data_IF_695725605085
#
_entry.id   IF_695725605085
#
_cell.length_a   1.000
_cell.length_b   1.000
_cell.length_c   1.000
_cell.angle_alpha   90.00
_cell.angle_beta   90.00
_cell.angle_gamma   90.00
#
_symmetry.space_group_name_H-M   'P 1'
#
loop_
_entity.id
_entity.type
_entity.pdbx_description
1 polymer ?
#
# COMPACT_ATOMS: atom_id res chain seq x y z
N UNK A 1 20.95 28.96 66.60
CA UNK A 1 21.90 28.48 65.22
C UNK A 1 21.08 27.19 64.74
N UNK A 2 20.14 27.45 63.66
CA UNK A 2 20.13 26.00 62.65
C UNK A 2 18.51 26.38 62.24
N UNK A 3 18.23 26.44 61.39
CA UNK A 3 17.03 26.89 60.48
C UNK A 3 17.32 26.77 59.26
N UNK A 4 18.48 26.93 58.47
CA UNK A 4 19.31 27.26 57.16
C UNK A 4 19.26 25.82 56.36
N UNK A 5 19.75 24.50 56.97
CA UNK A 5 20.33 23.65 56.31
C UNK A 5 19.14 22.83 55.64
N UNK A 6 17.93 22.58 56.08
CA UNK A 6 16.94 21.75 55.85
C UNK A 6 16.00 22.76 54.58
N UNK A 7 16.33 23.32 54.72
CA UNK A 7 15.55 24.54 53.22
C UNK A 7 16.45 24.15 51.81
N UNK A 8 17.80 24.51 52.07
CA UNK A 8 18.40 24.34 51.24
C UNK A 8 18.67 22.51 50.86
N UNK A 9 18.21 20.99 51.28
CA UNK A 9 18.46 20.12 50.57
C UNK A 9 16.86 19.72 50.35
N UNK A 10 15.97 20.43 50.46
CA UNK A 10 14.58 19.95 49.60
C UNK A 10 14.76 20.67 48.99
N UNK A 11 15.17 21.72 47.90
CA UNK A 11 15.09 22.69 47.01
C UNK A 11 15.78 22.14 46.06
N UNK A 12 17.11 21.16 46.73
CA UNK A 12 18.05 20.34 46.00
C UNK A 12 17.73 19.60 45.11
N UNK A 13 16.53 18.55 46.11
CA UNK A 13 16.17 17.57 45.39
C UNK A 13 15.05 17.80 44.61
N UNK A 14 14.33 18.72 44.47
CA UNK A 14 12.93 19.10 43.69
C UNK A 14 13.53 19.69 42.57
N UNK A 15 15.00 20.22 42.22
CA UNK A 15 15.65 20.42 41.13
C UNK A 15 16.25 19.71 40.33
N UNK A 16 16.88 18.40 40.99
CA UNK A 16 17.42 17.68 40.51
C UNK A 16 16.45 16.33 39.80
N UNK A 17 15.09 16.08 40.44
CA UNK A 17 13.86 15.22 39.89
C UNK A 17 13.33 15.64 38.61
N UNK A 18 13.16 17.50 39.14
CA UNK A 18 12.13 17.94 37.60
C UNK A 18 13.10 18.27 36.28
N UNK A 19 14.57 18.11 37.05
CA UNK A 19 15.84 18.44 35.36
C UNK A 19 15.63 17.26 35.04
N UNK A 20 15.54 15.87 35.86
CA UNK A 20 15.82 14.62 35.45
C UNK A 20 14.20 14.23 34.47
N UNK A 21 13.28 14.48 35.15
CA UNK A 21 12.48 14.32 34.47
C UNK A 21 12.19 14.87 33.01
N UNK A 22 12.14 16.29 33.13
CA UNK A 22 12.25 16.64 32.05
C UNK A 22 13.49 16.80 31.07
N UNK A 23 14.67 16.11 31.35
CA UNK A 23 15.79 15.59 30.31
C UNK A 23 15.40 13.94 29.60
N UNK A 24 14.58 13.43 30.82
CA UNK A 24 13.97 12.42 30.30
C UNK A 24 12.59 12.44 29.68
N UNK A 25 11.76 13.40 29.46
CA UNK A 25 10.80 13.41 28.16
C UNK A 25 10.99 14.61 27.23
N UNK A 26 12.45 15.12 27.66
CA UNK A 26 13.02 15.47 25.82
C UNK A 26 14.04 14.29 25.30
N UNK A 27 14.65 13.53 26.40
CA UNK A 27 15.02 12.56 25.37
C UNK A 27 14.27 11.49 25.13
N UNK A 28 12.98 11.28 25.37
CA UNK A 28 12.01 10.26 25.37
C UNK A 28 11.30 10.84 24.27
N UNK A 29 11.16 12.34 23.52
CA UNK A 29 10.54 13.03 22.90
C UNK A 29 10.94 11.85 21.30
N UNK A 30 10.26 11.54 20.97
CA UNK A 30 10.49 10.47 19.69
C UNK A 30 10.75 11.82 18.81
N UNK A 31 12.02 12.05 18.01
CA UNK A 31 12.20 12.30 17.10
C UNK A 31 11.40 12.24 16.07
N UNK A 32 11.25 13.24 15.24
CA UNK A 32 10.01 13.14 14.19
C UNK A 32 11.31 11.98 12.83
N UNK A 33 10.59 11.31 12.09
CA UNK A 33 11.55 10.60 11.46
C UNK A 33 12.23 11.57 10.38
N UNK A 34 13.44 11.32 9.46
CA UNK A 34 13.60 11.88 8.85
C UNK A 34 12.53 11.75 7.24
N UNK A 35 12.07 12.33 6.53
CA UNK A 35 11.62 12.23 5.69
C UNK A 35 12.05 12.07 4.02
N UNK A 36 12.19 10.95 3.19
CA UNK A 36 12.65 10.95 1.88
C UNK A 36 11.89 11.80 0.83
N UNK A 37 10.94 11.69 1.19
CA UNK A 37 10.35 12.14 -0.55
C UNK A 37 9.69 13.48 0.01
N UNK A 38 10.33 14.29 0.20
CA UNK A 38 9.37 15.96 0.32
C UNK A 38 9.32 17.23 -0.41
N UNK A 39 9.56 16.40 -1.99
CA UNK A 39 8.95 17.08 -3.18
C UNK A 39 8.57 16.54 -3.49
N UNK A 40 7.23 16.32 -4.36
CA UNK A 40 6.70 15.36 -5.09
C UNK A 40 6.92 15.67 -6.67
N UNK A 41 8.05 16.56 -7.19
CA UNK A 41 8.40 16.38 -8.47
C UNK A 41 9.79 16.15 -8.29
N UNK A 42 10.87 16.15 -7.20
CA UNK A 42 11.70 15.72 -7.46
C UNK A 42 12.25 14.39 -7.28
N UNK A 43 13.36 13.91 -7.83
CA UNK A 43 13.73 12.41 -8.38
C UNK A 43 14.65 12.30 -6.78
N UNK A 44 14.95 11.19 -6.41
CA UNK A 44 15.38 10.99 -5.52
C UNK A 44 16.03 9.53 -5.55
N UNK A 45 17.26 9.33 -5.63
CA UNK A 45 18.47 7.85 -6.09
C UNK A 45 18.50 6.96 -5.13
N UNK A 46 17.84 5.67 -5.21
CA UNK A 46 17.49 5.11 -3.87
C UNK A 46 18.35 3.54 -4.42
N UNK A 47 19.25 3.50 -3.87
CA UNK A 47 20.34 2.19 -3.95
C UNK A 47 19.37 0.77 -3.99
N UNK A 48 18.94 -0.37 -4.54
CA UNK A 48 18.75 -1.59 -4.46
C UNK A 48 19.73 -2.01 -3.35
N UNK A 49 19.11 -2.48 -2.38
CA UNK A 49 20.10 -3.59 -1.33
C UNK A 49 19.88 -4.79 -1.19
N UNK A 50 18.13 -4.99 -1.13
CA UNK A 50 18.04 -6.50 -1.60
C UNK A 50 17.02 -6.75 -2.62
N UNK A 51 17.00 -7.80 -3.06
CA UNK A 51 16.15 -8.53 -4.19
C UNK A 51 15.54 -10.40 -4.23
N UNK A 52 14.61 -10.03 -3.24
CA UNK A 52 14.25 -11.65 -2.93
C UNK A 52 12.87 -11.95 -3.81
N UNK A 53 13.14 -13.75 -4.58
CA UNK A 53 12.45 -13.82 -5.37
C UNK A 53 10.76 -14.73 -4.31
N UNK A 54 10.20 -14.21 -4.51
CA UNK A 54 8.71 -14.80 -4.20
C UNK A 54 8.19 -15.42 -4.96
N UNK A 55 8.34 -15.49 -6.30
CA UNK A 55 7.56 -16.36 -7.19
C UNK A 55 8.27 -16.89 -8.51
N UNK A 56 7.96 -17.39 -9.62
CA UNK A 56 8.64 -17.64 -10.94
C UNK A 56 8.39 -16.45 -11.74
N UNK A 57 7.82 -15.36 -11.10
CA UNK A 57 7.67 -14.05 -11.93
C UNK A 57 7.47 -12.97 -10.83
N UNK A 58 7.91 -13.33 -9.60
CA UNK A 58 7.43 -12.24 -8.85
C UNK A 58 8.78 -11.73 -8.15
N UNK A 59 9.02 -10.48 -7.60
CA UNK A 59 10.13 -10.12 -6.77
C UNK A 59 9.80 -9.20 -5.64
N UNK A 60 10.48 -9.31 -4.79
CA UNK A 60 10.80 -8.22 -3.83
C UNK A 60 11.92 -7.30 -4.18
N UNK A 61 12.00 -6.19 -4.20
CA UNK A 61 12.82 -5.31 -4.19
C UNK A 61 13.38 -4.30 -2.94
N UNK A 62 14.45 -4.35 -2.23
CA UNK A 62 14.73 -3.29 -1.40
C UNK A 62 15.12 -2.53 -1.25
N UNK A 63 14.81 -1.26 -1.05
CA UNK A 63 15.57 -0.06 -1.76
C UNK A 63 16.53 0.65 -0.35
N UNK A 64 17.54 1.04 -0.37
CA UNK A 64 17.74 2.07 0.82
C UNK A 64 17.46 3.14 0.66
N UNK A 65 16.71 3.77 1.79
CA UNK A 65 16.60 5.28 2.06
C UNK A 65 18.06 6.08 2.58
N UNK A 66 18.01 7.44 2.55
CA UNK A 66 19.20 8.17 2.40
C UNK A 66 19.99 7.69 4.15
N UNK A 67 19.20 7.24 4.77
CA UNK A 67 19.52 6.91 6.09
C UNK A 67 18.76 5.96 6.83
N UNK A 68 19.34 4.89 7.76
CA UNK A 68 18.75 4.09 8.81
C UNK A 68 17.79 5.12 9.44
N UNK A 69 17.54 5.90 9.61
CA UNK A 69 16.15 6.55 10.57
C UNK A 69 15.41 7.57 9.44
N UNK A 70 15.08 7.25 8.02
CA UNK A 70 14.86 8.00 7.06
C UNK A 70 13.52 6.57 7.34
N UNK A 71 12.49 7.35 6.87
CA UNK A 71 10.82 6.89 6.32
C UNK A 71 10.91 7.40 4.77
N UNK A 72 9.88 6.95 4.32
CA UNK A 72 9.54 6.92 2.77
C UNK A 72 8.88 8.40 2.53
N UNK A 73 8.04 8.45 3.58
CA UNK A 73 6.92 9.98 3.71
C UNK A 73 5.90 9.56 2.72
N UNK A 74 5.24 8.54 2.66
CA UNK A 74 3.91 7.75 1.47
C UNK A 74 2.59 8.08 1.96
N UNK A 75 1.98 9.30 2.19
CA UNK A 75 0.53 8.57 2.35
C UNK A 75 -0.19 7.50 2.30
N UNK A 76 -0.81 6.98 3.13
CA UNK A 76 -1.82 5.75 2.37
C UNK A 76 -3.03 5.93 1.69
N UNK A 77 -2.53 5.12 0.75
CA UNK A 77 -3.02 5.47 -0.95
C UNK A 77 -2.64 6.35 -1.62
N UNK A 78 -1.07 6.30 -1.62
CA UNK A 78 -0.57 7.05 -2.76
C UNK A 78 0.72 6.43 -2.92
N UNK A 79 0.85 6.31 -4.07
CA UNK A 79 2.03 5.41 -4.94
C UNK A 79 3.15 6.36 -5.00
N UNK A 80 4.47 6.17 -5.34
CA UNK A 80 5.70 6.50 -6.40
C UNK A 80 5.63 5.90 -7.46
N UNK A 81 6.60 6.88 -8.44
CA UNK A 81 7.05 6.54 -9.71
C UNK A 81 8.17 5.99 -9.76
N UNK A 82 8.79 5.04 -10.31
CA UNK A 82 10.21 4.84 -10.99
C UNK A 82 10.02 5.06 -12.03
N UNK A 83 11.51 6.36 -12.56
CA UNK A 83 12.12 6.22 -13.76
C UNK A 83 13.39 5.71 -14.23
N UNK A 84 13.41 5.16 -15.37
CA UNK A 84 14.95 5.50 -16.35
C UNK A 84 15.14 4.92 -17.44
N UNK A 85 15.69 5.18 -17.92
CA UNK A 85 15.83 5.28 -19.78
C UNK A 85 16.70 3.79 -20.12
N UNK A 86 15.12 3.56 -20.60
CA UNK A 86 15.14 1.80 -21.17
C UNK A 86 15.11 2.13 -22.92
N UNK A 87 16.18 1.44 -23.47
CA UNK A 87 16.23 1.36 -24.70
C UNK A 87 15.89 3.03 -25.52
N UNK A 88 16.77 3.65 -24.98
CA UNK A 88 16.63 5.19 -25.10
C UNK A 88 15.97 6.20 -25.08
N UNK A 89 14.48 5.34 -24.42
CA UNK A 89 13.14 6.31 -24.17
C UNK A 89 13.15 6.13 -22.40
N UNK A 90 12.65 7.22 -21.74
CA UNK A 90 12.50 7.46 -20.54
C UNK A 90 10.88 6.61 -20.37
N UNK A 91 11.11 5.71 -19.45
CA UNK A 91 9.93 4.85 -19.00
C UNK A 91 10.18 5.19 -17.52
N UNK A 92 8.41 5.67 -17.31
CA UNK A 92 7.98 6.02 -16.01
C UNK A 92 6.94 5.33 -15.41
N UNK A 93 6.58 4.94 -14.35
CA UNK A 93 5.89 3.44 -14.12
C UNK A 93 5.00 3.64 -12.13
N UNK A 94 4.20 3.53 -11.85
CA UNK A 94 3.64 3.62 -10.83
C UNK A 94 3.93 2.50 -9.83
N UNK A 95 4.31 2.01 -8.66
CA UNK A 95 3.86 1.43 -7.72
C UNK A 95 4.01 1.41 -6.36
N UNK A 96 2.87 0.59 -5.61
CA UNK A 96 2.54 1.46 -4.44
C UNK A 96 3.41 0.28 -3.56
N UNK A 97 4.67 0.62 -2.62
CA UNK A 97 5.49 0.29 -1.63
C UNK A 97 4.15 -0.68 -0.99
N UNK A 98 4.83 -2.10 -0.53
CA UNK A 98 4.26 -2.91 0.40
C UNK A 98 5.17 -2.82 2.19
N UNK A 99 5.71 -1.72 1.74
CA UNK A 99 6.62 -1.06 2.84
C UNK A 99 5.78 0.11 3.79
N UNK A 100 5.43 0.59 5.02
CA UNK A 100 4.98 1.89 5.29
C UNK A 100 5.93 2.56 5.92
N UNK A 101 5.92 3.77 6.50
CA UNK A 101 6.54 4.71 7.59
C UNK A 101 6.44 4.45 8.37
N UNK A 102 6.05 3.19 9.02
CA UNK A 102 6.88 2.50 10.43
C UNK A 102 7.98 1.35 10.02
N UNK A 103 8.28 1.26 9.00
CA UNK A 103 9.78 0.95 8.26
C UNK A 103 10.72 1.93 8.22
N UNK A 104 11.83 2.17 8.48
CA UNK A 104 12.93 2.61 8.82
C UNK A 104 13.69 2.14 7.93
N UNK A 105 14.86 2.99 6.94
CA UNK A 105 16.17 2.54 6.67
C UNK A 105 15.61 2.26 4.96
N UNK A 106 14.41 1.75 4.73
CA UNK A 106 14.55 1.17 3.24
C UNK A 106 12.85 1.39 2.78
N UNK A 107 12.73 0.82 1.79
CA UNK A 107 11.40 0.65 1.14
C UNK A 107 11.18 -0.34 0.36
N UNK A 108 10.15 -1.24 -0.05
CA UNK A 108 10.21 -3.07 -0.79
C UNK A 108 8.80 -2.60 -1.42
N UNK A 109 9.26 -3.18 -2.76
CA UNK A 109 8.34 -3.28 -3.76
C UNK A 109 8.02 -4.73 -4.25
N UNK A 110 7.09 -5.21 -4.43
CA UNK A 110 6.62 -6.05 -4.87
C UNK A 110 6.47 -5.93 -6.46
N UNK A 111 6.76 -6.75 -7.04
CA UNK A 111 7.01 -6.96 -8.59
C UNK A 111 6.70 -7.93 -9.47
N UNK A 112 5.83 -7.99 -9.91
CA UNK A 112 5.32 -9.29 -11.36
C UNK A 112 6.47 -8.60 -12.46
N UNK A 113 7.36 -9.63 -12.84
CA UNK A 113 7.92 -9.75 -13.79
C UNK A 113 7.31 -10.33 -15.12
N UNK A 114 6.79 -9.24 -16.35
CA UNK A 114 6.56 -9.73 -17.71
C UNK A 114 7.46 -9.95 -18.29
N UNK A 115 8.05 -10.86 -18.33
CA UNK A 115 9.39 -12.05 -18.87
C UNK A 115 8.87 -11.70 -20.80
N UNK A 116 9.36 -10.82 -21.82
CA UNK A 116 9.60 -11.03 -22.99
C UNK A 116 8.88 -13.20 -23.33
N UNK A 117 8.13 -12.94 -24.31
CA UNK A 117 8.58 -14.35 -24.93
C UNK A 117 7.54 -15.39 -24.30
N UNK A 118 6.28 -14.86 -23.18
CA UNK A 118 6.33 -15.76 -22.21
C UNK A 118 4.46 -15.17 -22.84
N UNK A 119 4.03 -14.10 -23.18
CA UNK A 119 2.36 -13.92 -23.62
C UNK A 119 2.61 -13.34 -25.20
N UNK A 120 1.51 -14.55 -25.53
CA UNK A 120 1.50 -14.74 -27.28
C UNK A 120 0.68 -12.64 -27.67
N UNK A 121 0.37 -11.94 -26.94
CA UNK A 121 -0.24 -10.61 -27.06
C UNK A 121 0.77 -9.47 -26.83
N UNK A 122 1.79 -9.92 -25.92
CA UNK A 122 3.09 -8.92 -24.98
C UNK A 122 4.35 -9.15 -25.48
N UNK A 123 4.81 -10.22 -26.96
CA UNK A 123 5.98 -10.04 -27.13
C UNK A 123 7.36 -10.04 -26.39
N UNK A 124 7.49 -9.00 -26.92
CA UNK A 124 8.84 -7.84 -25.61
C UNK A 124 8.25 -7.82 -23.80
N UNK A 125 7.43 -8.44 -23.44
CA UNK A 125 7.20 -8.45 -22.37
C UNK A 125 6.83 -6.84 -21.73
N UNK A 126 7.41 -6.55 -20.07
CA UNK A 126 7.05 -5.41 -19.87
C UNK A 126 8.41 -4.70 -19.61
N UNK A 127 8.42 -3.52 -19.77
CA UNK A 127 9.59 -2.64 -20.01
C UNK A 127 10.55 -2.61 -18.76
N UNK A 128 9.70 -1.66 -17.96
CA UNK A 128 10.34 -1.53 -16.46
C UNK A 128 10.76 -2.46 -15.48
N UNK A 129 9.68 -3.75 -15.92
CA UNK A 129 9.81 -5.00 -14.89
C UNK A 129 10.91 -5.84 -15.23
N UNK A 130 11.34 -5.84 -16.64
CA UNK A 130 12.55 -6.54 -16.87
C UNK A 130 13.73 -5.86 -16.66
N UNK A 131 13.56 -4.30 -16.71
CA UNK A 131 14.70 -3.32 -16.13
C UNK A 131 15.10 -3.66 -14.45
N UNK A 132 13.51 -3.46 -13.75
CA UNK A 132 13.95 -4.01 -12.62
C UNK A 132 14.64 -5.58 -12.19
N UNK A 133 14.20 -6.38 -13.25
CA UNK A 133 14.73 -7.17 -13.08
C UNK A 133 16.27 -7.41 -12.96
N UNK A 134 16.74 -7.10 -13.98
CA UNK A 134 17.89 -6.95 -14.33
C UNK A 134 19.25 -5.79 -13.58
N UNK A 135 18.74 -5.24 -12.45
CA UNK A 135 19.16 -4.66 -11.86
C UNK A 135 20.07 -5.37 -10.76
N UNK A 136 21.50 -4.87 -10.21
CA UNK A 136 22.14 -5.55 -9.40
C UNK A 136 22.16 -4.96 -8.46
N UNK A 137 22.32 -5.65 -7.24
CA UNK A 137 22.79 -4.86 -6.05
C UNK A 137 23.29 -4.01 -5.63
N UNK A 138 23.41 -2.64 -5.11
CA UNK A 138 24.07 -1.43 -5.93
C UNK A 138 23.68 -0.63 -6.58
N UNK A 139 23.10 -0.83 -7.69
CA UNK A 139 22.37 -0.25 -8.95
C UNK A 139 21.45 0.97 -8.19
N UNK A 140 21.38 1.96 -9.00
CA UNK A 140 20.40 3.39 -8.57
C UNK A 140 19.17 3.35 -9.08
N UNK A 141 18.20 3.84 -8.88
CA UNK A 141 17.00 4.18 -9.98
C UNK A 141 16.26 5.26 -8.94
N UNK A 142 15.96 6.00 -9.88
CA UNK A 142 14.83 6.95 -9.47
C UNK A 142 14.00 6.97 -9.02
N UNK A 143 13.69 7.62 -7.63
CA UNK A 143 12.14 7.61 -7.29
C UNK A 143 11.31 8.82 -7.29
N UNK A 144 10.32 8.92 -7.38
CA UNK A 144 9.40 10.26 -7.39
C UNK A 144 8.34 10.14 -6.97
N UNK A 145 7.47 10.93 -5.71
CA UNK A 145 6.70 10.99 -4.93
C UNK A 145 5.99 12.52 -3.94
N UNK A 146 5.23 11.52 -3.24
CA UNK A 146 3.54 10.75 -3.47
C UNK A 146 2.94 11.69 -4.46
N UNK A 147 2.31 10.13 -5.15
CA UNK A 147 1.64 10.28 -6.17
C UNK A 147 0.27 10.04 -6.08
N UNK A 148 -0.99 10.40 -6.56
CA UNK A 148 -2.34 9.60 -6.59
C UNK A 148 -3.36 10.04 -5.95
N UNK A 149 -4.32 10.09 -6.16
CA UNK A 149 -5.54 10.93 -6.16
C UNK A 149 -6.60 10.68 -4.71
N UNK A 150 -6.48 9.55 -4.20
CA UNK A 150 -6.90 8.88 -2.71
C UNK A 150 -5.69 9.40 -2.15
N UNK A 151 -6.34 9.97 -0.55
CA UNK A 151 -5.33 9.69 0.50
C UNK A 151 -6.32 9.18 1.64
N UNK A 152 -5.75 8.01 2.84
CA UNK A 152 -6.35 7.95 3.68
C UNK A 152 -6.06 8.64 4.72
N UNK A 153 -6.84 9.01 5.21
CA UNK A 153 -6.10 9.49 6.64
C UNK A 153 -7.05 9.10 8.24
N UNK A 154 -7.54 7.85 7.68
CA UNK A 154 -8.04 7.29 9.04
C UNK A 154 -9.28 6.87 9.33
N UNK A 155 -9.84 5.86 10.06
CA UNK A 155 -11.03 5.78 10.78
C UNK A 155 -12.00 6.60 9.59
N UNK A 156 -11.91 5.65 8.39
CA UNK A 156 -13.26 5.90 7.06
C UNK A 156 -12.52 6.86 6.86
N UNK A 157 -11.74 7.83 6.87
CA UNK A 157 -11.44 9.19 6.06
C UNK A 157 -10.84 9.31 5.14
N UNK A 158 -11.26 9.49 3.90
CA UNK A 158 -10.61 9.42 2.05
C UNK A 158 -10.63 11.02 2.12
N UNK A 159 -9.38 11.68 1.86
CA UNK A 159 -9.73 12.69 1.04
C UNK A 159 -9.20 12.22 -0.49
N UNK A 160 -10.34 12.60 -1.39
CA UNK A 160 -10.02 12.44 -2.78
C UNK A 160 -10.04 13.76 -3.48
N UNK A 161 -9.43 13.72 -4.59
CA UNK A 161 -9.12 14.80 -5.70
C UNK A 161 -9.94 14.34 -7.29
N UNK A 162 -11.00 14.54 -7.88
CA UNK A 162 -10.89 14.91 -9.04
C UNK A 162 -10.03 14.58 -10.30
N UNK A 163 -8.79 15.75 -9.89
CA UNK A 163 -8.05 15.41 -10.57
C UNK A 163 -6.46 16.69 -9.42
N UNK A 164 -4.97 16.61 -10.41
CA UNK A 164 -3.87 16.87 -9.27
C UNK A 164 -4.17 18.59 -8.92
N UNK A 165 -5.03 19.39 -9.83
CA UNK A 165 -5.62 20.90 -9.13
C UNK A 165 -6.83 20.84 -8.39
N UNK A 166 -7.24 20.10 -8.75
CA UNK A 166 -8.79 19.90 -7.69
C UNK A 166 -8.31 19.59 -6.21
N UNK A 167 -9.08 20.83 -5.23
CA UNK A 167 -8.27 20.89 -3.54
C UNK A 167 -9.49 18.60 -3.60
N UNK A 168 -8.79 18.30 -2.13
CA UNK A 168 -9.40 17.28 -1.95
C UNK A 168 -10.75 16.97 -1.58
N UNK A 169 -11.42 16.02 -1.60
CA UNK A 169 -13.09 16.16 -1.05
C UNK A 169 -12.35 15.43 0.20
N UNK A 170 -13.52 15.22 1.37
CA UNK A 170 -13.26 14.57 2.58
C UNK A 170 -14.63 13.89 2.57
N UNK A 171 -14.64 12.29 2.48
CA UNK A 171 -15.60 11.23 2.34
C UNK A 171 -15.53 9.91 3.61
N UNK A 172 -16.36 9.96 4.11
CA UNK A 172 -16.05 9.20 5.43
C UNK A 172 -17.37 8.00 4.79
N UNK A 173 -16.04 6.28 4.96
CA UNK A 173 -16.80 5.58 4.53
C UNK A 173 -15.81 4.06 5.31
N UNK A 174 -17.88 3.49 5.80
CA UNK A 174 -17.19 2.98 6.72
C UNK A 174 -16.87 1.11 6.31
N UNK A 175 -17.28 0.86 5.17
CA UNK A 175 -17.23 -0.45 4.43
C UNK A 175 -16.73 -0.33 2.99
N UNK A 176 -15.47 -1.45 2.94
CA UNK A 176 -14.66 -1.01 1.84
C UNK A 176 -15.37 -2.47 1.12
N UNK A 177 -15.38 -2.36 -0.39
CA UNK A 177 -15.43 -3.12 -1.20
C UNK A 177 -14.15 -3.39 -1.81
N UNK A 178 -12.95 -4.38 -1.98
CA UNK A 178 -11.86 -4.09 -2.70
C UNK A 178 -11.37 -5.46 -3.73
N UNK A 179 -11.02 -4.73 -5.16
CA UNK A 179 -11.26 -5.38 -5.95
C UNK A 179 -10.11 -5.21 -6.27
N UNK A 180 -8.93 -6.76 -7.02
CA UNK A 180 -7.56 -6.46 -6.71
C UNK A 180 -7.44 -7.23 -7.73
N UNK A 181 -6.44 -7.17 -9.04
CA UNK A 181 -6.09 -8.32 -10.12
C UNK A 181 -4.37 -8.32 -10.19
N UNK A 182 -4.15 -9.33 -10.07
CA UNK A 182 -2.96 -9.43 -10.00
C UNK A 182 -1.79 -8.61 -8.95
N UNK A 183 -0.63 -7.73 -9.45
CA UNK A 183 -0.18 -6.63 -8.57
C UNK A 183 -0.79 -5.68 -8.07
N UNK A 184 -2.41 -5.26 -9.03
CA UNK A 184 -3.20 -4.34 -8.21
C UNK A 184 -3.61 -4.73 -6.65
N UNK A 185 -2.64 -5.74 -6.00
CA UNK A 185 -3.36 -5.87 -4.72
C UNK A 185 -2.63 -5.13 -3.34
N UNK A 186 -1.44 -4.45 -3.87
CA UNK A 186 -0.35 -3.50 -3.80
C UNK A 186 -1.25 -2.45 -2.72
N UNK A 187 -1.90 -1.74 -3.68
CA UNK A 187 -2.68 -0.52 -2.98
C UNK A 187 -3.83 -1.17 -1.82
N UNK A 188 -4.31 -2.14 -2.45
CA UNK A 188 -5.35 -2.63 -0.97
C UNK A 188 -4.60 -2.72 0.41
N UNK A 189 -3.23 -3.50 0.11
CA UNK A 189 -2.60 -3.46 1.14
C UNK A 189 -2.35 -2.82 2.24
N UNK A 190 -1.56 -1.99 1.53
CA UNK A 190 -1.60 -0.36 2.44
C UNK A 190 -2.41 -0.10 2.96
N UNK A 191 -3.34 -0.07 2.09
CA UNK A 191 -4.72 0.31 3.06
C UNK A 191 -5.27 -0.11 4.59
N UNK A 192 -5.75 -1.76 4.19
CA UNK A 192 -5.78 -2.55 5.10
C UNK A 192 -4.95 -2.26 5.98
N UNK A 193 -3.99 -2.48 5.52
CA UNK A 193 -2.70 -2.84 6.70
C UNK A 193 -2.77 -1.63 7.79
N UNK A 194 -2.81 -0.37 7.31
CA UNK A 194 -3.01 0.65 7.85
C UNK A 194 -4.74 0.79 9.02
N UNK A 195 -5.47 0.48 8.50
CA UNK A 195 -6.87 -0.24 8.97
C UNK A 195 -7.01 -0.77 10.20
N UNK A 196 -6.30 -2.14 9.96
CA UNK A 196 -6.45 -3.14 10.83
C UNK A 196 -5.26 -3.08 11.87
N UNK A 197 -4.16 -2.15 11.82
CA UNK A 197 -3.40 -1.78 13.01
C UNK A 197 -3.88 -0.84 13.89
N UNK A 198 -4.88 -0.12 13.52
CA UNK A 198 -5.52 0.92 14.46
C UNK A 198 -6.49 0.44 14.91
N UNK A 199 -7.20 0.08 16.25
CA UNK A 199 -7.98 -0.26 16.98
C UNK A 199 -9.14 0.74 17.37
N UNK A 200 -8.55 1.92 17.33
CA UNK A 200 -9.60 2.76 17.08
C UNK A 200 -10.72 3.03 15.52
N UNK A 201 -9.97 2.20 14.35
CA UNK A 201 -10.51 2.58 13.16
C UNK A 201 -11.59 1.29 13.00
N UNK A 202 -13.21 1.29 12.73
CA UNK A 202 -13.66 0.56 12.88
C UNK A 202 -14.27 0.30 11.57
N UNK A 203 -13.47 0.86 10.23
CA UNK A 203 -13.75 0.17 9.31
C UNK A 203 -13.90 -1.38 8.49
N UNK A 204 -14.54 -1.80 8.00
CA UNK A 204 -14.48 -2.79 7.52
C UNK A 204 -13.90 -3.19 5.82
N UNK A 205 -13.38 -3.83 5.49
CA UNK A 205 -12.92 -4.80 4.14
C UNK A 205 -13.39 -6.11 3.61
N UNK A 206 -13.99 -5.83 2.38
CA UNK A 206 -14.22 -7.42 1.44
C UNK A 206 -12.90 -7.49 0.41
N UNK A 207 -12.43 -8.54 0.36
CA UNK A 207 -11.68 -8.18 -0.88
C UNK A 207 -11.93 -8.74 -1.88
N UNK A 208 -12.04 -9.18 -2.64
CA UNK A 208 -12.35 -9.96 -3.95
C UNK A 208 -10.66 -9.91 -4.90
N UNK A 209 -10.27 -10.88 -4.74
CA UNK A 209 -8.88 -10.91 -5.41
C UNK A 209 -8.58 -11.82 -6.53
N UNK A 210 -8.42 -11.55 -7.90
CA UNK A 210 -8.23 -12.21 -9.19
C UNK A 210 -6.75 -12.11 -9.80
N UNK A 211 -6.36 -13.74 -9.75
CA UNK A 211 -5.82 -14.09 -10.44
C UNK A 211 -5.43 -15.14 -11.30
N UNK A 212 -3.86 -15.29 -12.18
CA UNK A 212 -4.44 -16.29 -13.25
C UNK A 212 -4.19 -17.26 -12.71
N UNK A 213 -3.77 -18.33 -11.87
CA UNK A 213 -3.31 -19.70 -11.17
C UNK A 213 -3.40 -18.90 -9.37
N UNK A 214 -3.63 -20.28 -9.18
CA UNK A 214 -3.37 -20.22 -7.71
C UNK A 214 -1.74 -20.13 -7.36
N UNK A 215 -1.13 -20.44 -8.06
CA UNK A 215 0.26 -20.09 -7.80
C UNK A 215 1.23 -18.54 -7.94
N UNK A 216 -0.06 -18.05 -8.79
CA UNK A 216 -0.21 -16.11 -9.44
C UNK A 216 -0.57 -15.33 -7.42
N UNK A 217 -0.90 -15.82 -6.39
CA UNK A 217 -2.08 -15.49 -5.62
C UNK A 217 -0.53 -14.96 -5.03
N UNK A 218 -0.19 -13.34 -5.21
CA UNK A 218 0.76 -12.35 -4.56
C UNK A 218 0.12 -12.70 -3.10
N UNK A 219 1.12 -12.57 -1.81
CA UNK A 219 0.76 -12.95 -0.15
C UNK A 219 -0.02 -13.38 -0.14
N UNK A 220 -0.60 -14.60 -0.38
CA UNK A 220 -1.88 -15.15 0.06
C UNK A 220 -1.57 -15.61 1.50
N UNK A 221 -0.33 -15.98 2.03
CA UNK A 221 -0.35 -16.84 3.27
C UNK A 221 -0.28 -15.17 4.34
N UNK A 222 -0.01 -13.92 3.82
CA UNK A 222 -0.35 -12.67 4.62
C UNK A 222 -1.56 -12.39 5.06
N UNK A 223 -2.49 -12.65 3.46
CA UNK A 223 -4.26 -12.14 3.50
C UNK A 223 -4.58 -13.06 4.27
N UNK A 224 -4.53 -14.52 4.56
CA UNK A 224 -4.87 -15.23 5.20
C UNK A 224 -4.76 -15.00 6.48
N UNK A 225 -3.46 -14.53 6.74
CA UNK A 225 -3.15 -14.58 8.47
C UNK A 225 -3.70 -13.15 9.04
N UNK A 226 -4.58 -12.43 8.01
CA UNK A 226 -4.75 -11.00 8.57
C UNK A 226 -6.66 -11.66 8.42
N UNK A 227 -6.89 -12.28 7.82
CA UNK A 227 -8.05 -12.49 7.82
C UNK A 227 -8.44 -13.17 8.81
N UNK A 228 -7.67 -14.17 9.46
CA UNK A 228 -7.73 -14.80 10.67
C UNK A 228 -7.45 -14.19 12.44
N UNK A 229 -6.93 -12.88 11.99
CA UNK A 229 -7.01 -11.93 12.83
C UNK A 229 -7.85 -10.82 12.94
N UNK A 230 -8.56 -10.60 12.29
CA UNK A 230 -9.25 -9.64 11.88
C UNK A 230 -11.36 -10.32 11.20
N UNK A 231 -11.32 -11.33 11.50
CA UNK A 231 -12.13 -12.20 11.01
C UNK A 231 -13.81 -11.32 10.94
N UNK A 232 -14.37 -10.83 11.78
CA UNK A 232 -15.13 -9.40 11.67
C UNK A 232 -15.11 -7.98 10.58
N UNK A 233 -13.57 -8.01 10.57
CA UNK A 233 -13.61 -6.66 9.84
C UNK A 233 -12.34 -6.36 8.61
N UNK A 234 -12.47 -8.27 8.20
CA UNK A 234 -11.52 -8.27 7.22
C UNK A 234 -12.11 -9.64 6.70
N UNK A 235 -12.94 -9.56 5.36
CA UNK A 235 -13.01 -10.51 4.27
C UNK A 235 -12.39 -10.43 3.43
N UNK A 236 -11.90 -12.58 3.03
CA UNK A 236 -11.26 -12.04 1.97
C UNK A 236 -11.78 -13.35 0.92
N UNK A 237 -11.43 -13.26 -0.49
CA UNK A 237 -12.56 -13.89 -1.23
C UNK A 237 -11.28 -13.92 -2.92
N UNK A 238 -11.00 -15.16 -3.21
CA UNK A 238 -9.75 -15.46 -4.32
C UNK A 238 -11.10 -15.49 -5.92
N UNK A 239 -10.50 -15.39 -6.81
CA UNK A 239 -11.30 -16.05 -8.18
C UNK A 239 -9.42 -15.89 -9.07
N UNK A 240 -9.37 -17.62 -9.85
CA UNK A 240 -8.36 -17.47 -10.37
C UNK A 240 -9.24 -18.20 -11.83
N UNK A 241 -8.01 -17.84 -12.89
CA UNK A 241 -8.51 -18.14 -14.48
C UNK A 241 -8.56 -19.59 -14.74
N UNK A 242 -7.62 -19.98 -13.83
CA UNK A 242 -7.36 -21.76 -14.02
C UNK A 242 -7.42 -22.09 -13.03
N UNK A 243 -8.10 -23.16 -11.97
CA UNK A 243 -7.97 -23.49 -10.87
C UNK A 243 -7.72 -24.79 -10.56
N UNK A 244 -7.12 -25.37 -9.58
CA UNK A 244 -6.67 -26.71 -9.06
C UNK A 244 -7.82 -27.47 -8.68
N UNK A 245 -7.85 -28.31 -8.82
CA UNK A 245 -8.92 -29.65 -8.38
C UNK A 245 -9.63 -29.01 -6.99
N UNK A 246 -8.82 -29.30 -6.13
CA UNK A 246 -9.26 -29.02 -4.49
C UNK A 246 -9.65 -27.42 -4.63
N UNK A 247 -10.16 -26.42 -5.24
CA UNK A 247 -10.18 -25.34 -5.22
C UNK A 247 -11.55 -24.38 -5.00
N UNK A 248 -11.01 -24.28 -3.67
CA UNK A 248 -12.70 -23.97 -2.69
C UNK A 248 -12.92 -22.13 -2.68
N UNK A 249 -12.73 -21.81 -4.04
CA UNK A 249 -13.17 -20.30 -3.85
C UNK A 249 -14.05 -20.39 -5.73
N UNK A 250 -13.81 -19.35 -6.24
CA UNK A 250 -14.10 -19.24 -7.33
C UNK A 250 -13.76 -19.29 -8.56
N UNK A 251 -13.66 -19.30 -9.59
CA UNK A 251 -13.19 -19.27 -10.90
C UNK A 251 -13.45 -18.42 -12.05
N UNK A 252 -12.76 -18.39 -12.88
CA UNK A 252 -12.94 -17.04 -13.82
C UNK A 252 -12.74 -15.74 -13.53
N UNK A 253 -13.17 -15.01 -14.75
CA UNK A 253 -12.88 -13.67 -14.40
C UNK A 253 -13.82 -12.82 -13.13
N UNK A 254 -13.58 -11.89 -12.77
CA UNK A 254 -14.63 -10.91 -11.60
C UNK A 254 -15.80 -10.75 -12.52
N UNK A 255 -17.45 -10.84 -12.09
CA UNK A 255 -18.16 -11.38 -12.47
C UNK A 255 -19.32 -10.77 -11.15
N UNK A 256 -20.78 -10.50 -12.17
CA UNK A 256 -21.81 -10.07 -10.95
C UNK A 256 -22.09 -10.50 -9.88
N UNK A 257 -21.99 -12.26 -9.96
CA UNK A 257 -22.41 -12.88 -8.57
C UNK A 257 -21.18 -13.09 -7.72
N UNK A 258 -19.93 -13.19 -8.02
CA UNK A 258 -18.73 -12.95 -7.08
C UNK A 258 -18.82 -11.57 -6.31
N UNK A 259 -19.25 -10.62 -6.89
CA UNK A 259 -19.22 -8.76 -6.47
C UNK A 259 -20.43 -9.08 -5.49
N UNK A 260 -21.73 -9.65 -5.24
CA UNK A 260 -23.04 -9.49 -5.01
C UNK A 260 -22.48 -10.38 -3.99
N UNK A 261 -21.53 -11.62 -4.08
CA UNK A 261 -21.71 -12.32 -2.93
C UNK A 261 -20.58 -12.20 -1.79
N UNK A 262 -19.70 -11.81 -1.97
CA UNK A 262 -18.47 -11.45 -1.50
C UNK A 262 -18.01 -9.71 -1.14
N UNK A 263 -18.89 -9.02 -1.93
CA UNK A 263 -18.82 -7.43 -1.65
C UNK A 263 -19.80 -6.76 -0.93
N UNK A 264 -19.57 -5.52 -0.29
CA UNK A 264 -21.00 -5.53 0.46
C UNK A 264 -21.58 -4.57 -0.20
N UNK A 265 -23.26 -4.95 0.29
CA UNK A 265 -24.05 -3.96 -0.82
C UNK A 265 -23.65 -2.59 -0.87
N UNK A 266 -24.33 -2.11 -2.33
CA UNK A 266 -24.83 -0.24 -2.59
C UNK A 266 -24.80 0.01 -0.96
N UNK A 267 -24.13 1.00 -0.59
CA UNK A 267 -24.96 1.72 0.58
C UNK A 267 -24.09 3.15 0.32
N UNK A 268 -24.84 3.94 1.16
CA UNK A 268 -24.12 5.85 1.23
C UNK A 268 -22.40 6.10 2.15
N UNK A 269 -22.26 4.68 2.75
CA UNK A 269 -21.15 4.74 3.24
C UNK A 269 -20.35 3.46 2.92
N UNK A 270 -20.32 3.58 1.92
CA UNK A 270 -19.88 1.95 1.45
C UNK A 270 -19.12 2.29 -0.20
N UNK A 271 -17.73 2.49 -0.27
CA UNK A 271 -17.00 2.27 -1.27
C UNK A 271 -16.18 1.49 -1.97
N UNK A 272 -15.95 1.42 -2.97
CA UNK A 272 -15.69 0.05 -3.88
C UNK A 272 -14.23 1.18 -4.64
N UNK A 273 -13.31 0.19 -4.24
CA UNK A 273 -11.51 0.56 -4.36
C UNK A 273 -11.14 -0.31 -5.39
N UNK A 274 -10.57 0.07 -6.92
CA UNK A 274 -10.11 -1.16 -7.75
C UNK A 274 -8.81 -1.47 -8.26
N UNK A 275 -8.17 -2.11 -8.64
CA UNK A 275 -6.68 -1.92 -9.05
C UNK A 275 -6.90 -3.16 -10.15
N UNK A 276 -5.89 -2.92 -11.27
CA UNK A 276 -5.25 -4.21 -12.10
C UNK A 276 -5.58 -3.94 -13.02
N UNK A 277 -5.31 -4.42 -14.28
CA UNK A 277 -5.03 -4.55 -15.62
C UNK A 277 -6.30 -3.75 -16.17
N UNK A 278 -6.13 -2.86 -17.12
CA UNK A 278 -7.29 -2.43 -17.83
C UNK A 278 -8.26 -3.03 -18.30
N UNK A 279 -8.64 -4.44 -19.09
CA UNK A 279 -9.49 -4.68 -19.47
C UNK A 279 -10.00 -5.35 -18.21
N UNK A 280 -10.07 -5.94 -17.11
CA UNK A 280 -10.36 -6.12 -15.94
C UNK A 280 -10.92 -4.94 -15.45
N UNK A 281 -10.61 -4.21 -15.54
CA UNK A 281 -11.57 -2.71 -15.02
C UNK A 281 -12.85 -2.46 -16.06
N UNK A 282 -11.88 -2.67 -17.25
CA UNK A 282 -13.10 -2.03 -18.17
C UNK A 282 -14.24 -3.18 -18.39
N UNK A 283 -14.16 -4.48 -18.34
CA UNK A 283 -15.15 -5.11 -18.94
C UNK A 283 -15.69 -6.16 -18.07
N UNK A 284 -15.01 -6.45 -16.86
CA UNK A 284 -15.46 -7.19 -15.67
C UNK A 284 -15.46 -6.62 -14.40
N UNK A 285 -15.00 -5.37 -13.96
CA UNK A 285 -15.66 -4.64 -12.76
C UNK A 285 -16.31 -3.75 -13.27
N UNK A 286 -16.69 -2.59 -13.75
CA UNK A 286 -17.41 -1.24 -14.16
C UNK A 286 -18.98 -2.14 -14.96
N UNK A 287 -19.20 -2.88 -15.48
CA UNK A 287 -20.21 -3.39 -15.98
C UNK A 287 -20.73 -4.37 -14.98
N UNK A 288 -20.41 -5.29 -13.89
CA UNK A 288 -20.77 -5.90 -13.50
C UNK A 288 -21.12 -5.10 -11.95
N UNK A 289 -20.90 -3.86 -11.89
CA UNK A 289 -20.88 -3.19 -10.57
C UNK A 289 -22.66 -2.49 -11.35
N UNK A 290 -22.17 -1.67 -12.42
CA UNK A 290 -23.35 -1.28 -12.83
C UNK A 290 -24.78 -2.09 -12.48
N UNK A 291 -24.68 -3.30 -12.89
CA UNK A 291 -25.75 -4.10 -13.31
C UNK A 291 -26.35 -4.18 -11.74
N UNK A 292 -24.99 -4.36 -10.50
CA UNK A 292 -25.78 -4.04 -9.22
C UNK A 292 -26.03 -3.25 -8.58
N UNK A 293 -25.82 -1.83 -9.13
CA UNK A 293 -26.53 -0.65 -8.75
C UNK A 293 -25.58 0.27 -8.23
N UNK A 294 -24.40 -0.28 -7.83
CA UNK A 294 -22.99 0.89 -7.29
C UNK A 294 -23.21 2.21 -8.23
N UNK A 295 -22.74 3.50 -7.56
CA UNK A 295 -23.00 4.79 -8.05
C UNK A 295 -21.43 4.50 -8.64
N UNK A 296 -21.46 5.57 -9.69
CA UNK A 296 -19.81 6.21 -10.49
C UNK A 296 -19.23 6.46 -8.92
N UNK A 297 -19.60 7.61 -8.36
CA UNK A 297 -19.10 8.11 -7.14
C UNK A 297 -18.72 7.39 -5.69
N UNK A 298 -19.02 6.29 -5.80
CA UNK A 298 -18.58 5.40 -4.85
C UNK A 298 -17.41 4.30 -5.30
N UNK A 299 -16.98 4.77 -6.92
CA UNK A 299 -15.80 3.41 -6.97
C UNK A 299 -14.57 4.79 -7.54
N UNK A 300 -13.58 3.89 -7.14
CA UNK A 300 -12.26 4.61 -7.00
C UNK A 300 -11.46 3.64 -7.89
N UNK A 301 -10.98 3.72 -8.80
CA UNK A 301 -9.79 3.04 -9.36
C UNK A 301 -8.19 3.60 -9.38
N UNK A 302 -7.50 2.98 -8.79
CA UNK A 302 -6.08 3.31 -8.73
C UNK A 302 -4.92 3.60 -9.77
#
# INVERSE_FOLDING_TARGET
>A
MSYTTTAAVTVGVVLVSTAGVLGYLYLSRKRKPKITLLNPSEKYQLRLIDKEIVSRDTRKFRFALPSPEHVLGLPVGKHVYLSARIDGSLTVRPYTPVSSDDDKGFVDLVVKIYFKNVHPKFPEGGKMSQYLESLRIGDLIDFRGPGGLMEYKGQGQFALQADKKTAAEIKVERTLGLIAGGTGITPMLQLFRDIMKNPGDTTTCSLLFANQTEKDILLKDELEEIQARHPNRFKLWFTVDKAPADWEYSQGFINAEMIQEHLPPPSDDCMILMCGPPPMIQFACNPNLDKLGYRQSQRFTF
#
